data_IF_489930387336
#
_entry.id   IF_489930387336
#
_cell.length_a   1.000
_cell.length_b   1.000
_cell.length_c   1.000
_cell.angle_alpha   90.00
_cell.angle_beta   90.00
_cell.angle_gamma   90.00
#
_symmetry.space_group_name_H-M   'P 1'
#
loop_
_entity.id
_entity.type
_entity.pdbx_description
1 polymer ?
#
# COMPACT_ATOMS: atom_id res chain seq x y z
N UNK A 1 -60.24 27.27 -38.55
CA UNK A 1 -59.88 28.51 -37.68
C UNK A 1 -60.50 29.86 -38.50
N UNK A 2 -59.90 30.05 -39.65
CA UNK A 2 -60.47 31.41 -40.90
C UNK A 2 -62.30 31.28 -40.92
N UNK A 3 -62.60 30.53 -41.68
CA UNK A 3 -64.21 30.00 -41.61
C UNK A 3 -64.88 30.21 -40.45
N UNK A 4 -64.65 29.82 -39.25
CA UNK A 4 -65.43 30.00 -38.16
C UNK A 4 -65.16 31.49 -37.74
N UNK A 5 -63.91 32.04 -37.48
CA UNK A 5 -63.77 33.64 -37.79
C UNK A 5 -65.01 34.37 -38.54
N UNK A 6 -64.73 34.11 -39.95
CA UNK A 6 -65.87 35.05 -40.29
C UNK A 6 -67.19 34.59 -40.03
N UNK A 7 -68.28 33.43 -39.83
CA UNK A 7 -69.01 33.07 -39.37
C UNK A 7 -69.35 33.79 -38.10
N UNK A 8 -68.81 34.05 -37.41
CA UNK A 8 -68.52 34.74 -36.08
C UNK A 8 -68.66 36.51 -36.26
N UNK A 9 -68.32 36.75 -37.25
CA UNK A 9 -68.22 38.13 -37.68
C UNK A 9 -69.33 38.66 -38.39
N UNK A 10 -70.24 37.58 -39.19
CA UNK A 10 -71.39 37.93 -39.96
C UNK A 10 -72.33 37.70 -39.00
N UNK A 11 -72.57 36.74 -38.00
CA UNK A 11 -73.42 36.52 -36.83
C UNK A 11 -72.89 36.84 -35.73
N UNK A 12 -72.90 37.73 -34.62
CA UNK A 12 -72.11 38.12 -33.53
C UNK A 12 -72.55 36.95 -32.02
N UNK A 13 -74.04 37.11 -32.64
CA UNK A 13 -74.55 36.52 -31.27
C UNK A 13 -75.12 35.31 -32.12
N UNK A 14 -74.10 34.36 -32.31
CA UNK A 14 -74.19 32.80 -32.38
C UNK A 14 -72.76 31.96 -31.98
N UNK A 15 -73.88 31.32 -31.23
CA UNK A 15 -72.77 30.61 -29.55
C UNK A 15 -71.97 29.46 -30.61
N UNK A 16 -72.34 29.01 -31.49
CA UNK A 16 -71.99 27.80 -32.07
C UNK A 16 -70.04 28.03 -32.80
N UNK A 17 -69.87 29.40 -33.85
CA UNK A 17 -68.51 29.66 -34.33
C UNK A 17 -67.57 29.64 -33.00
N UNK A 18 -68.12 30.69 -32.02
CA UNK A 18 -67.64 30.92 -30.60
C UNK A 18 -67.32 29.57 -29.71
N UNK A 19 -68.32 28.79 -29.83
CA UNK A 19 -67.07 27.60 -29.27
C UNK A 19 -66.14 26.60 -30.15
N UNK A 20 -66.62 26.80 -31.44
CA UNK A 20 -65.87 25.89 -32.12
C UNK A 20 -64.22 26.52 -32.26
N UNK A 21 -64.71 28.06 -32.23
CA UNK A 21 -62.94 28.67 -32.22
C UNK A 21 -62.52 28.05 -30.62
N UNK A 22 -63.00 28.59 -29.36
CA UNK A 22 -62.42 28.15 -28.82
C UNK A 22 -61.93 26.64 -28.32
N UNK A 23 -62.58 25.29 -28.94
CA UNK A 23 -61.91 24.42 -29.23
C UNK A 23 -60.87 23.98 -30.08
N UNK A 24 -60.92 25.20 -31.27
CA UNK A 24 -59.60 24.97 -31.71
C UNK A 24 -58.31 25.37 -31.32
N UNK A 25 -58.71 26.65 -30.60
CA UNK A 25 -57.48 27.12 -29.77
C UNK A 25 -57.23 26.09 -28.63
N UNK A 26 -57.88 25.61 -27.85
CA UNK A 26 -57.42 24.69 -27.05
C UNK A 26 -56.83 23.31 -27.41
N UNK A 27 -57.13 22.99 -28.64
CA UNK A 27 -56.37 22.00 -29.41
C UNK A 27 -55.07 22.08 -29.78
N UNK A 28 -54.65 24.02 -30.27
CA UNK A 28 -53.44 23.87 -30.57
C UNK A 28 -52.58 24.26 -29.24
N UNK A 29 -53.40 25.04 -28.12
CA UNK A 29 -52.54 24.96 -27.08
C UNK A 29 -52.15 23.79 -26.29
N UNK A 30 -52.61 22.14 -26.77
CA UNK A 30 -52.27 20.82 -26.48
C UNK A 30 -51.54 20.55 -27.39
N UNK A 31 -51.43 20.97 -28.69
CA UNK A 31 -50.47 20.42 -29.26
C UNK A 31 -49.02 21.07 -28.94
N UNK A 32 -49.13 22.10 -28.90
CA UNK A 32 -47.82 23.08 -28.48
C UNK A 32 -47.13 22.76 -27.58
N UNK A 33 -47.83 22.64 -26.70
CA UNK A 33 -47.59 22.04 -24.81
C UNK A 33 -46.78 19.85 -24.96
N UNK A 34 -47.48 19.73 -25.87
CA UNK A 34 -47.26 18.30 -26.41
C UNK A 34 -45.54 18.10 -27.24
N UNK A 35 -45.17 18.86 -28.01
CA UNK A 35 -44.35 19.37 -28.98
C UNK A 35 -43.15 19.91 -28.34
N UNK A 36 -43.61 20.69 -27.36
CA UNK A 36 -42.86 21.34 -25.84
C UNK A 36 -41.74 20.20 -25.60
N UNK A 37 -43.06 19.18 -24.30
CA UNK A 37 -42.80 18.21 -23.99
C UNK A 37 -41.82 17.46 -24.61
N UNK A 38 -42.10 17.00 -26.07
CA UNK A 38 -41.39 16.10 -27.03
C UNK A 38 -40.00 16.77 -26.94
N UNK A 39 -39.54 18.13 -27.36
CA UNK A 39 -38.37 18.65 -27.50
C UNK A 39 -37.57 18.43 -26.51
N UNK A 40 -38.11 18.57 -25.16
CA UNK A 40 -37.49 18.90 -23.99
C UNK A 40 -36.96 17.50 -23.77
N UNK A 41 -37.39 16.54 -23.61
CA UNK A 41 -37.24 15.03 -23.61
C UNK A 41 -36.55 14.23 -24.54
N UNK A 42 -36.14 15.07 -26.10
CA UNK A 42 -35.11 14.69 -26.46
C UNK A 42 -33.68 15.85 -26.17
N UNK A 43 -34.05 16.54 -25.88
CA UNK A 43 -32.73 17.33 -25.49
C UNK A 43 -32.19 16.78 -24.11
N UNK A 44 -32.91 16.25 -23.29
CA UNK A 44 -32.19 15.55 -21.90
C UNK A 44 -31.93 14.56 -22.18
N UNK A 45 -32.80 13.56 -23.76
CA UNK A 45 -31.62 12.61 -23.80
C UNK A 45 -30.54 12.03 -24.49
N UNK A 46 -30.56 13.27 -25.66
CA UNK A 46 -29.14 13.92 -25.97
C UNK A 46 -27.96 14.21 -24.82
N UNK A 47 -28.65 15.33 -23.96
CA UNK A 47 -27.29 15.11 -23.05
C UNK A 47 -26.94 14.26 -22.46
N UNK A 48 -27.80 13.68 -21.71
CA UNK A 48 -27.41 11.89 -21.30
C UNK A 48 -26.41 11.07 -22.09
N UNK A 49 -27.05 11.08 -23.30
CA UNK A 49 -26.32 10.04 -23.95
C UNK A 49 -25.08 10.69 -24.21
N UNK A 50 -24.84 11.95 -24.61
CA UNK A 50 -23.48 12.08 -24.73
C UNK A 50 -22.12 12.63 -23.21
N UNK A 51 -23.14 12.50 -22.35
CA UNK A 51 -22.30 12.11 -21.15
C UNK A 51 -22.11 10.94 -20.74
N UNK A 52 -22.63 9.73 -20.82
CA UNK A 52 -22.39 8.68 -21.07
C UNK A 52 -21.19 8.41 -22.03
N UNK A 53 -21.43 8.62 -22.88
CA UNK A 53 -20.59 8.40 -24.31
C UNK A 53 -18.69 8.50 -23.96
N UNK A 54 -18.88 10.45 -23.38
CA UNK A 54 -18.14 10.65 -22.41
C UNK A 54 -17.42 9.99 -21.12
N UNK A 55 -18.25 9.55 -20.51
CA UNK A 55 -17.66 9.31 -19.85
C UNK A 55 -17.57 7.40 -19.76
N UNK A 56 -17.84 6.57 -20.50
CA UNK A 56 -17.52 5.08 -20.93
C UNK A 56 -16.32 5.70 -21.39
N UNK A 57 -16.09 5.96 -22.71
CA UNK A 57 -14.76 6.73 -22.91
C UNK A 57 -13.45 6.98 -21.90
N UNK A 58 -13.71 8.01 -20.84
CA UNK A 58 -12.80 7.78 -20.04
C UNK A 58 -12.97 6.89 -18.75
N UNK A 59 -13.77 5.95 -18.76
CA UNK A 59 -13.49 4.95 -17.90
C UNK A 59 -12.58 3.91 -18.84
N UNK A 60 -12.91 3.87 -19.92
CA UNK A 60 -11.93 2.73 -20.54
C UNK A 60 -10.60 3.48 -20.89
N UNK A 61 -10.29 4.54 -21.29
CA UNK A 61 -9.08 4.94 -21.03
C UNK A 61 -8.11 5.10 -19.44
N UNK A 62 -9.35 4.58 -18.48
CA UNK A 62 -8.66 4.63 -16.96
C UNK A 62 -8.55 6.02 -16.44
N UNK A 63 -9.35 6.48 -16.92
CA UNK A 63 -9.47 7.99 -16.17
C UNK A 63 -10.60 8.72 -15.19
N UNK A 64 -10.30 7.45 -14.09
CA UNK A 64 -11.79 7.77 -13.40
C UNK A 64 -12.51 9.00 -12.88
N UNK A 65 -11.76 9.97 -12.47
CA UNK A 65 -12.08 11.46 -11.96
C UNK A 65 -12.69 11.88 -13.04
N UNK A 66 -12.33 11.83 -14.57
CA UNK A 66 -13.23 12.24 -15.60
C UNK A 66 -14.81 11.43 -16.18
N UNK A 67 -14.41 9.72 -15.46
CA UNK A 67 -15.57 9.17 -15.93
C UNK A 67 -16.37 9.75 -14.77
N UNK A 68 -15.91 9.76 -13.78
CA UNK A 68 -16.69 10.23 -12.41
C UNK A 68 -17.70 10.96 -12.59
N UNK A 69 -17.25 12.20 -12.94
CA UNK A 69 -17.68 13.39 -13.43
C UNK A 69 -18.58 13.39 -14.40
N UNK A 70 -18.38 12.55 -15.48
CA UNK A 70 -19.62 12.29 -16.60
C UNK A 70 -20.59 11.43 -16.15
N UNK A 71 -20.54 10.29 -15.28
CA UNK A 71 -21.22 9.89 -15.14
C UNK A 71 -22.24 10.54 -13.84
N UNK A 72 -21.62 11.62 -13.06
CA UNK A 72 -22.10 11.74 -11.68
C UNK A 72 -23.24 13.18 -12.87
N UNK A 73 -22.75 13.95 -14.34
CA UNK A 73 -23.94 14.33 -15.37
C UNK A 73 -25.35 13.58 -15.60
N UNK A 74 -24.86 12.45 -16.27
CA UNK A 74 -25.69 11.75 -16.84
C UNK A 74 -26.43 11.15 -15.43
N UNK A 75 -26.19 10.64 -13.89
CA UNK A 75 -27.17 10.04 -13.15
C UNK A 75 -28.22 11.48 -12.50
N UNK A 76 -27.35 12.79 -12.74
CA UNK A 76 -28.17 13.86 -12.20
C UNK A 76 -29.51 14.54 -13.55
N UNK A 77 -29.12 14.04 -14.95
CA UNK A 77 -30.02 14.17 -16.23
C UNK A 77 -31.25 13.39 -15.60
N UNK A 78 -30.61 12.14 -15.26
CA UNK A 78 -31.63 11.05 -15.62
C UNK A 78 -31.55 10.06 -14.27
N UNK A 79 -32.17 10.68 -12.89
CA UNK A 79 -32.15 10.24 -11.66
C UNK A 79 -32.28 8.69 -11.17
N UNK A 80 -33.73 8.30 -12.32
CA UNK A 80 -34.09 7.15 -12.68
C UNK A 80 -33.24 5.91 -13.03
N UNK A 81 -32.33 6.28 -14.05
CA UNK A 81 -31.16 5.45 -14.81
C UNK A 81 -30.37 4.54 -13.60
N UNK A 82 -29.95 3.36 -13.97
CA UNK A 82 -29.29 2.56 -12.90
C UNK A 82 -27.85 2.70 -13.46
N UNK A 83 -27.58 2.54 -14.92
CA UNK A 83 -26.00 2.80 -15.76
C UNK A 83 -25.14 3.45 -14.92
N UNK A 84 -25.39 4.55 -14.90
CA UNK A 84 -24.40 5.87 -14.25
C UNK A 84 -24.17 5.58 -12.97
N UNK A 85 -25.28 5.30 -12.41
CA UNK A 85 -24.27 5.08 -10.48
C UNK A 85 -24.24 3.48 -10.82
N UNK A 86 -24.02 2.51 -11.32
CA UNK A 86 -23.33 0.99 -11.02
C UNK A 86 -22.45 1.09 -11.87
N UNK A 87 -21.86 2.37 -12.93
CA UNK A 87 -20.29 2.56 -13.02
C UNK A 87 -19.64 3.73 -12.03
N UNK A 88 -20.25 4.41 -11.49
CA UNK A 88 -20.26 5.18 -10.23
C UNK A 88 -19.40 4.48 -9.19
N UNK A 89 -19.90 3.20 -9.02
CA UNK A 89 -19.62 2.29 -8.00
C UNK A 89 -18.30 1.34 -8.32
N UNK A 90 -18.78 1.24 -9.97
CA UNK A 90 -17.59 0.30 -9.90
C UNK A 90 -16.14 0.99 -10.58
N UNK A 91 -16.37 3.16 -10.20
CA UNK A 91 -15.10 3.40 -10.52
C UNK A 91 -14.63 3.87 -9.11
N UNK A 92 -15.39 3.57 -8.01
CA UNK A 92 -15.17 3.71 -6.64
C UNK A 92 -14.19 2.63 -6.18
N UNK A 93 -14.87 1.27 -6.60
CA UNK A 93 -13.85 -0.35 -6.10
C UNK A 93 -12.81 -0.44 -7.25
N UNK A 94 -12.91 0.65 -7.98
CA UNK A 94 -11.40 0.20 -9.43
C UNK A 94 -10.46 1.16 -8.34
N UNK A 95 -10.39 2.66 -8.06
CA UNK A 95 -10.01 3.42 -7.51
C UNK A 95 -8.72 2.75 -5.82
N UNK A 96 -10.18 2.11 -4.84
CA UNK A 96 -9.70 2.00 -4.32
C UNK A 96 -8.82 0.34 -4.06
N UNK A 97 -8.99 -0.50 -5.18
CA UNK A 97 -8.68 -1.33 -5.77
C UNK A 97 -6.88 -0.93 -5.91
N UNK A 98 -7.26 0.52 -6.71
CA UNK A 98 -5.44 0.82 -7.17
C UNK A 98 -4.96 1.64 -6.22
N UNK A 99 -5.18 1.74 -4.69
CA UNK A 99 -4.70 2.94 -3.65
C UNK A 99 -4.10 1.69 -3.11
N UNK A 100 -5.16 0.27 -2.83
CA UNK A 100 -4.41 -0.94 -2.03
C UNK A 100 -3.16 -1.54 -2.58
N UNK A 101 -3.40 -1.42 -4.13
CA UNK A 101 -2.20 -1.87 -4.48
C UNK A 101 -0.78 -1.15 -4.32
N UNK A 102 -1.02 -0.18 -4.13
CA UNK A 102 0.03 0.89 -4.05
C UNK A 102 0.32 0.80 -3.17
N UNK A 103 -0.14 0.94 -2.21
CA UNK A 103 0.21 0.59 -1.00
C UNK A 103 0.56 -0.31 -0.57
N UNK A 104 0.27 -1.75 -0.96
CA UNK A 104 0.80 -3.07 -0.94
C UNK A 104 2.45 -2.60 -1.45
N UNK A 105 3.14 -2.53 -2.72
CA UNK A 105 3.89 -2.24 -3.33
C UNK A 105 4.69 -1.47 -1.80
N UNK A 106 4.12 0.03 -1.80
CA UNK A 106 5.03 1.21 -1.22
C UNK A 106 5.45 0.26 0.12
N UNK A 107 4.97 -0.58 0.87
CA UNK A 107 5.13 -0.94 2.16
C UNK A 107 6.14 -2.31 1.81
N UNK A 108 5.82 -2.98 0.75
CA UNK A 108 6.73 -4.25 0.02
C UNK A 108 8.41 -3.39 -0.43
N UNK A 109 8.21 -2.21 -1.03
CA UNK A 109 9.43 -1.40 -1.35
C UNK A 109 10.16 -0.96 -0.11
N UNK A 110 9.67 -0.60 1.32
CA UNK A 110 10.10 -0.17 2.25
C UNK A 110 10.87 -1.69 3.21
N UNK A 111 9.99 -2.37 2.84
CA UNK A 111 10.46 -3.72 3.95
C UNK A 111 12.14 -4.42 2.96
N UNK A 112 11.72 -4.27 1.66
CA UNK A 112 13.31 -4.42 0.99
C UNK A 112 14.02 -3.99 1.28
N UNK A 113 13.93 -2.66 1.04
CA UNK A 113 14.97 -1.56 1.49
C UNK A 113 15.65 -1.32 3.13
N UNK A 114 14.83 -1.59 3.95
CA UNK A 114 14.91 -1.84 5.31
C UNK A 114 16.22 -2.76 5.26
N UNK A 115 15.36 -4.39 4.54
CA UNK A 115 16.60 -5.34 4.63
C UNK A 115 17.20 -5.90 3.93
N UNK A 116 17.57 -4.86 3.05
CA UNK A 116 19.24 -4.41 2.33
C UNK A 116 20.03 -3.94 3.26
N UNK A 117 19.66 -2.81 3.80
CA UNK A 117 20.41 -1.91 4.37
C UNK A 117 21.20 -2.84 5.63
N UNK A 118 19.80 -3.75 6.68
CA UNK A 118 20.18 -4.30 7.83
C UNK A 118 21.00 -5.41 6.80
N UNK A 119 21.09 -6.34 5.84
CA UNK A 119 22.00 -6.78 5.34
C UNK A 119 23.35 -6.33 5.18
N UNK A 120 22.71 -4.75 4.60
CA UNK A 120 24.96 -4.46 3.64
C UNK A 120 25.47 -3.71 5.41
N UNK A 121 24.81 -3.23 6.17
CA UNK A 121 25.45 -3.12 7.71
C UNK A 121 25.92 -4.97 8.16
N UNK A 122 25.32 -5.54 8.10
CA UNK A 122 25.99 -7.24 8.75
C UNK A 122 26.56 -7.49 8.38
N UNK A 123 27.17 -7.65 6.74
CA UNK A 123 28.16 -8.11 6.08
C UNK A 123 29.17 -7.21 5.67
N UNK A 124 29.05 -5.82 6.37
CA UNK A 124 30.27 -5.01 6.82
C UNK A 124 30.95 -5.23 7.62
N UNK A 125 30.08 -5.25 8.90
CA UNK A 125 30.63 -5.62 10.06
C UNK A 125 31.18 -7.00 10.26
N UNK A 126 30.80 -8.12 9.41
CA UNK A 126 30.90 -9.45 9.19
C UNK A 126 32.09 -9.07 8.69
N UNK A 127 32.51 -8.45 7.81
CA UNK A 127 34.12 -8.45 7.45
C UNK A 127 35.05 -7.44 7.99
N UNK A 128 34.52 -6.64 8.97
CA UNK A 128 35.44 -6.53 9.97
C UNK A 128 36.08 -7.12 11.39
N UNK A 129 35.24 -8.20 11.28
CA UNK A 129 34.87 -9.53 12.33
C UNK A 129 34.52 -8.61 13.59
N UNK A 130 33.53 -7.94 13.39
CA UNK A 130 33.08 -7.16 14.52
C UNK A 130 31.55 -8.40 14.71
N UNK A 131 31.98 -9.09 15.31
CA UNK A 131 31.09 -10.05 15.31
C UNK A 131 29.51 -10.11 15.81
N UNK A 132 29.47 -9.11 17.51
CA UNK A 132 28.79 -8.88 17.71
C UNK A 132 27.70 -7.90 16.52
N UNK A 133 28.17 -6.91 16.53
CA UNK A 133 27.65 -5.75 15.76
C UNK A 133 26.94 -6.71 14.46
N UNK A 134 27.27 -7.49 13.98
CA UNK A 134 27.09 -8.73 12.65
C UNK A 134 25.72 -9.15 13.15
N UNK A 135 25.86 -10.19 14.19
CA UNK A 135 24.83 -10.75 14.44
C UNK A 135 24.10 -10.03 15.02
N UNK A 136 24.08 -8.98 15.50
CA UNK A 136 22.43 -7.86 16.09
C UNK A 136 22.17 -7.35 14.28
N UNK A 137 22.86 -7.21 12.95
CA UNK A 137 22.37 -7.02 12.26
C UNK A 137 21.32 -8.21 11.88
N UNK A 138 22.39 -9.04 11.46
CA UNK A 138 21.69 -10.03 10.59
C UNK A 138 20.33 -10.69 11.53
N UNK A 139 20.46 -10.36 12.70
CA UNK A 139 19.14 -10.80 13.92
C UNK A 139 17.92 -9.86 13.01
N UNK A 140 18.58 -8.35 12.88
CA UNK A 140 17.32 -7.75 12.52
C UNK A 140 16.59 -7.76 11.17
N UNK A 141 17.43 -8.19 9.89
CA UNK A 141 17.15 -8.75 8.88
C UNK A 141 16.50 -10.16 9.00
N UNK A 142 16.78 -11.25 9.79
CA UNK A 142 16.06 -12.39 9.52
C UNK A 142 14.37 -11.54 10.82
N UNK A 143 14.36 -11.11 11.37
CA UNK A 143 13.10 -10.53 12.01
C UNK A 143 12.17 -9.61 10.84
N UNK A 144 13.04 -8.90 9.50
CA UNK A 144 12.64 -8.00 8.52
C UNK A 144 11.63 -9.25 7.64
N UNK A 145 12.43 -10.46 6.81
CA UNK A 145 12.31 -11.47 6.10
C UNK A 145 12.58 -12.85 6.61
N UNK A 146 11.57 -13.31 7.75
CA UNK A 146 12.33 -14.90 8.30
C UNK A 146 12.15 -15.80 7.33
N UNK A 147 11.30 -15.51 5.86
CA UNK A 147 12.10 -16.90 5.39
C UNK A 147 13.28 -16.97 4.37
N UNK A 148 13.76 -15.67 4.29
CA UNK A 148 15.29 -15.81 3.83
C UNK A 148 16.31 -16.37 4.80
N UNK A 149 17.26 -17.44 3.59
CA UNK A 149 18.42 -18.30 4.85
C UNK A 149 19.47 -17.49 4.76
N UNK A 150 19.60 -17.06 4.03
CA UNK A 150 21.13 -15.98 4.03
C UNK A 150 21.04 -15.09 5.54
N UNK A 151 20.83 -14.43 6.37
CA UNK A 151 21.05 -13.67 7.48
C UNK A 151 20.93 -15.06 8.36
N UNK A 152 20.52 -16.01 8.59
CA UNK A 152 19.93 -17.10 9.76
C UNK A 152 21.43 -18.00 9.32
N UNK A 153 22.04 -18.36 8.51
CA UNK A 153 22.84 -19.03 7.55
C UNK A 153 24.40 -18.36 8.27
N UNK A 154 24.00 -16.81 8.30
CA UNK A 154 25.32 -16.05 8.93
C UNK A 154 25.03 -15.75 10.39
N UNK A 155 24.64 -16.19 11.04
CA UNK A 155 24.26 -15.63 12.65
C UNK A 155 24.48 -17.42 13.05
N UNK A 156 24.22 -18.19 12.42
CA UNK A 156 24.71 -19.85 12.99
C UNK A 156 25.97 -19.54 12.46
N UNK A 157 26.80 -19.12 11.47
CA UNK A 157 28.13 -18.92 11.53
C UNK A 157 29.06 -18.24 12.47
N UNK A 158 28.57 -16.79 12.66
CA UNK A 158 29.13 -16.17 13.72
C UNK A 158 29.23 -17.10 14.80
N UNK A 159 27.75 -17.20 15.66
CA UNK A 159 28.10 -18.28 16.69
C UNK A 159 28.96 -19.09 17.06
N UNK A 160 29.20 -19.75 15.68
CA UNK A 160 29.98 -20.73 15.76
C UNK A 160 31.54 -20.35 16.14
N UNK A 161 31.75 -18.84 15.75
CA UNK A 161 32.66 -18.37 15.80
C UNK A 161 33.27 -17.92 16.80
N UNK A 162 32.14 -17.08 17.55
CA UNK A 162 32.35 -16.75 18.69
C UNK A 162 32.68 -17.88 20.04
N UNK A 163 31.99 -18.78 19.78
CA UNK A 163 31.99 -19.89 20.56
C UNK A 163 33.56 -20.54 20.49
N UNK A 164 34.38 -20.47 19.70
CA UNK A 164 35.53 -20.75 19.48
C UNK A 164 36.53 -19.62 20.00
N UNK A 165 36.14 -18.77 19.58
CA UNK A 165 36.85 -17.43 20.32
C UNK A 165 37.25 -17.60 21.69
N UNK A 166 35.83 -17.79 22.17
CA UNK A 166 35.88 -17.70 23.72
C UNK A 166 36.29 -19.11 24.35
N UNK A 167 36.55 -20.22 23.34
CA UNK A 167 37.41 -21.29 23.75
C UNK A 167 39.00 -21.40 23.94
N UNK A 168 39.50 -20.42 22.96
CA UNK A 168 40.88 -20.10 22.98
C UNK A 168 40.98 -19.16 23.86
N UNK A 169 40.46 -18.09 24.17
CA UNK A 169 40.69 -17.23 25.18
C UNK A 169 40.83 -18.05 26.69
N UNK A 170 39.99 -18.88 27.24
CA UNK A 170 39.68 -19.35 28.15
C UNK A 170 41.07 -20.92 28.37
N UNK A 171 41.26 -20.96 26.99
CA UNK A 171 42.54 -22.17 26.71
C UNK A 171 44.18 -21.33 27.18
N UNK A 172 43.73 -20.20 26.66
CA UNK A 172 45.48 -19.71 26.69
C UNK A 172 45.12 -18.43 28.17
N UNK A 173 43.63 -18.83 28.77
CA UNK A 173 44.15 -17.80 30.03
C UNK A 173 44.28 -19.01 31.34
N UNK A 174 43.68 -20.35 31.21
CA UNK A 174 44.51 -21.45 31.67
C UNK A 174 45.48 -21.85 31.58
N UNK A 175 46.44 -21.62 30.57
CA UNK A 175 47.78 -21.71 30.38
C UNK A 175 48.88 -20.68 30.80
N UNK A 176 48.24 -19.43 30.91
CA UNK A 176 49.23 -18.38 31.94
C UNK A 176 49.14 -18.54 33.13
N UNK A 177 47.84 -19.21 33.78
CA UNK A 177 47.73 -19.35 35.05
C UNK A 177 48.70 -20.87 35.44
N UNK A 178 48.88 -21.43 34.89
CA UNK A 178 49.69 -22.67 35.04
C UNK A 178 51.06 -22.01 34.95
N UNK A 179 51.75 -21.10 34.14
CA UNK A 179 52.32 -20.99 34.09
C UNK A 179 53.10 -19.61 34.75
N UNK A 180 52.04 -19.19 35.51
CA UNK A 180 52.50 -18.30 37.10
C UNK A 180 52.46 -18.92 37.96
N UNK A 181 51.81 -20.32 38.15
CA UNK A 181 51.68 -21.15 39.00
C UNK A 181 53.27 -22.16 39.46
N UNK A 182 53.55 -22.00 37.99
CA UNK A 182 54.80 -23.13 37.94
C UNK A 182 55.79 -21.94 38.33
N UNK A 183 56.37 -21.56 37.71
CA UNK A 183 56.93 -20.07 38.18
C UNK A 183 57.33 -19.60 39.37
N UNK A 184 55.83 -19.76 40.28
CA UNK A 184 56.08 -19.34 41.56
C UNK A 184 56.70 -20.36 42.28
N UNK A 185 56.28 -21.67 42.11
CA UNK A 185 56.85 -23.14 42.29
C UNK A 185 58.33 -22.69 42.26
N UNK A 186 58.93 -23.08 41.35
CA UNK A 186 60.32 -22.86 40.90
C UNK A 186 61.05 -21.47 41.67
N UNK A 187 60.48 -20.55 42.40
CA UNK A 187 60.95 -19.43 42.94
C UNK A 187 61.38 -19.78 44.47
N UNK A 188 60.12 -20.62 44.68
CA UNK A 188 60.11 -20.92 46.37
C UNK A 188 60.84 -22.15 46.61
N UNK A 189 60.78 -23.45 45.76
CA UNK A 189 62.06 -24.34 45.67
C UNK A 189 63.56 -23.83 45.20
N UNK A 190 63.99 -22.97 44.67
CA UNK A 190 64.86 -22.04 44.64
C UNK A 190 65.42 -21.63 45.89
N UNK A 191 64.33 -20.58 46.76
CA UNK A 191 64.39 -20.01 48.19
C UNK A 191 64.89 -21.55 48.55
N UNK A 192 64.10 -22.35 49.14
CA UNK A 192 64.04 -23.72 49.94
C UNK A 192 65.25 -24.39 49.75
N UNK A 193 65.86 -24.85 48.66
CA UNK A 193 67.24 -25.12 48.14
C UNK A 193 68.60 -24.31 48.49
N UNK A 194 68.71 -22.77 48.54
CA UNK A 194 69.17 -21.76 48.87
C UNK A 194 69.40 -21.91 50.17
N UNK A 195 68.45 -22.45 51.03
CA UNK A 195 68.72 -22.18 52.45
C UNK A 195 68.90 -23.30 53.43
N UNK A 196 69.56 -24.37 52.70
CA UNK A 196 70.05 -25.80 53.25
C UNK A 196 68.62 -26.50 54.15
N UNK A 197 67.33 -26.21 53.79
CA UNK A 197 66.34 -27.00 54.21
C UNK A 197 65.69 -27.74 53.15
N UNK A 198 66.67 -28.82 53.11
CA UNK A 198 66.85 -30.03 51.47
C UNK A 198 65.03 -30.84 51.76
N UNK A 199 64.76 -30.84 53.06
CA UNK A 199 63.04 -31.84 53.52
C UNK A 199 62.37 -31.03 53.07
N UNK A 200 62.27 -29.54 52.74
CA UNK A 200 61.13 -29.25 52.63
C UNK A 200 60.95 -28.92 50.68
N UNK A 201 62.15 -28.38 50.42
CA UNK A 201 62.38 -28.51 48.74
C UNK A 201 61.71 -30.10 47.95
N UNK A 202 61.55 -30.66 48.18
CA UNK A 202 61.13 -31.68 47.96
C UNK A 202 59.58 -32.32 47.81
N UNK A 203 58.71 -31.96 49.13
CA UNK A 203 57.52 -32.03 49.00
C UNK A 203 56.66 -30.73 48.18
N UNK A 204 57.36 -29.58 47.57
CA UNK A 204 56.42 -28.27 47.10
C UNK A 204 55.97 -28.90 45.41
N UNK A 205 56.85 -29.84 44.72
CA UNK A 205 57.06 -30.05 43.24
C UNK A 205 56.01 -31.58 43.29
N UNK A 206 55.33 -31.94 43.99
CA UNK A 206 54.24 -33.02 44.13
C UNK A 206 52.71 -32.67 43.43
#
# INVERSE_FOLDING_TARGET
RTKYTEAGEIKPEEKYPKDRLKAIDAALEELARKAEEERLARELQEKYDASIAKADKAFDEERYEQARAAYTEASGLKPEETYPKDRLKAIDERIAELERLAEEERLARELQEKYDAAISAADKAYGSEDWEASKAKYTEAAGLKPAEAYPRDRIAEIDAKLAELARKAEEERKARELQERYDALIVKADAAFKGEAYSEAMNDYR
#
